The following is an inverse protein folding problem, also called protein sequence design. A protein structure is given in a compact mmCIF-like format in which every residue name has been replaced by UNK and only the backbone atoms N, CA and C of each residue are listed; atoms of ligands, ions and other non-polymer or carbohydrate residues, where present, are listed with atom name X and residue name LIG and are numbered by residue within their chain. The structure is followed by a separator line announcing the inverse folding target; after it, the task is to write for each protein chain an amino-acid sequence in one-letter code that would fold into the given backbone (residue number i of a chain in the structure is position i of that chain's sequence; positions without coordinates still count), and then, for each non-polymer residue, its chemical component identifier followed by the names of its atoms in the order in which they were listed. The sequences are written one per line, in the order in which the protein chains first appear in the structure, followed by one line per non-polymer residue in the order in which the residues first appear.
data_IF_725448478112
#
_entry.id   IF_725448478112
#
_cell.length_a   1.000
_cell.length_b   1.000
_cell.length_c   1.000
_cell.angle_alpha   90.00
_cell.angle_beta   90.00
_cell.angle_gamma   90.00
#
_symmetry.space_group_name_H-M   'P 1'
#
loop_
_entity.id
_entity.type
_entity.pdbx_description
1 polymer ?
#
# COMPACT_ATOMS: atom_id res chain seq x y z
N UNK A 1 10.40 -0.83 27.64
CA UNK A 1 11.74 -1.48 27.18
C UNK A 1 11.97 -0.99 25.82
N UNK A 2 13.22 -1.33 25.40
CA UNK A 2 14.15 -0.98 24.30
C UNK A 2 13.22 -1.51 23.38
N UNK A 3 12.97 -2.99 23.80
CA UNK A 3 12.83 -3.77 22.85
C UNK A 3 11.13 -4.02 22.11
N UNK A 4 10.50 -3.42 23.31
CA UNK A 4 9.06 -3.56 22.63
C UNK A 4 8.73 -2.35 21.87
N UNK A 5 9.68 -1.27 22.13
CA UNK A 5 9.72 0.62 21.47
C UNK A 5 10.22 -0.09 19.83
N UNK A 6 11.12 -1.36 19.45
CA UNK A 6 11.41 -1.17 18.38
C UNK A 6 10.84 -2.15 17.94
N UNK A 7 10.03 -2.93 18.71
CA UNK A 7 8.71 -3.33 17.74
C UNK A 7 7.56 -3.28 17.36
N UNK A 8 7.21 -2.26 18.46
CA UNK A 8 6.18 -0.97 18.02
C UNK A 8 6.64 -0.55 16.53
N UNK A 9 7.48 -0.01 16.64
CA UNK A 9 8.17 1.05 15.29
C UNK A 9 7.92 0.09 14.50
N UNK A 10 8.97 -1.18 14.47
CA UNK A 10 9.05 -2.16 13.25
C UNK A 10 7.28 -2.13 12.98
N UNK A 11 6.23 -2.32 13.63
CA UNK A 11 4.97 -2.81 12.70
C UNK A 11 4.42 -1.39 12.52
N UNK A 12 4.47 -0.09 13.08
CA UNK A 12 4.28 0.76 12.20
C UNK A 12 4.80 1.02 11.11
N UNK A 13 5.98 0.82 10.42
CA UNK A 13 6.60 1.47 9.66
C UNK A 13 5.88 0.20 8.30
N UNK A 14 5.39 -1.29 9.10
CA UNK A 14 5.34 -2.47 8.01
C UNK A 14 4.11 -1.90 7.84
N UNK A 15 2.84 -1.42 8.76
CA UNK A 15 1.57 -0.57 8.58
C UNK A 15 1.68 0.50 7.59
N UNK A 16 2.52 1.37 8.14
CA UNK A 16 2.75 2.74 6.98
C UNK A 16 2.88 2.01 5.17
N UNK A 17 3.79 0.98 5.46
CA UNK A 17 4.47 0.57 3.86
C UNK A 17 3.26 -0.19 3.31
N UNK A 18 2.59 -1.07 3.94
CA UNK A 18 1.09 -1.60 3.31
C UNK A 18 0.11 -0.47 2.92
N UNK A 19 -0.12 0.07 3.92
CA UNK A 19 -1.41 1.28 3.45
C UNK A 19 -0.58 2.10 2.12
N UNK A 20 0.85 2.68 2.22
CA UNK A 20 1.43 3.11 0.96
C UNK A 20 1.22 2.42 -0.65
N UNK A 21 1.59 1.14 0.07
CA UNK A 21 1.60 0.65 -1.51
C UNK A 21 -0.56 0.12 -2.02
N UNK A 22 -1.19 0.27 -0.74
CA UNK A 22 -2.60 0.00 -1.37
C UNK A 22 -2.77 1.27 -1.97
N UNK A 23 -2.26 2.65 -1.16
CA UNK A 23 -2.83 3.94 -2.39
C UNK A 23 -2.10 3.83 -3.68
N UNK A 24 -0.80 3.30 -3.91
CA UNK A 24 -0.63 3.46 -4.84
C UNK A 24 -1.37 2.67 -5.92
N UNK A 25 -1.39 1.07 -5.18
CA UNK A 25 -2.70 0.11 -6.66
C UNK A 25 -3.80 1.05 -6.87
N UNK A 26 -4.11 1.56 -5.81
CA UNK A 26 -5.67 2.32 -6.25
C UNK A 26 -5.34 3.50 -7.13
N UNK A 27 -4.48 4.10 -6.62
CA UNK A 27 -4.53 5.33 -7.86
C UNK A 27 -3.67 4.62 -9.30
N UNK A 28 -3.04 3.36 -9.50
CA UNK A 28 -2.64 3.13 -10.76
C UNK A 28 -3.98 2.18 -11.66
N UNK A 29 -4.70 1.96 -10.23
CA UNK A 29 -6.29 1.47 -10.92
C UNK A 29 -7.28 2.17 -11.34
N UNK A 30 -6.92 3.15 -10.32
CA UNK A 30 -7.82 4.45 -10.95
C UNK A 30 -7.57 5.25 -12.58
N UNK A 31 -6.46 5.37 -12.52
CA UNK A 31 -5.76 5.94 -13.66
C UNK A 31 -6.05 4.77 -15.24
N UNK A 32 -5.92 3.85 -14.78
CA UNK A 32 -6.61 2.80 -15.44
C UNK A 32 -7.83 2.57 -15.94
N UNK A 33 -8.47 2.60 -15.29
CA UNK A 33 -9.76 3.01 -15.33
C UNK A 33 -10.07 4.28 -16.01
N UNK A 34 -9.47 5.11 -15.63
CA UNK A 34 -9.73 6.36 -16.30
C UNK A 34 -9.07 6.32 -17.53
N UNK A 35 -8.67 5.38 -18.42
CA UNK A 35 -8.36 4.97 -19.54
C UNK A 35 -8.61 4.30 -20.25
N UNK A 36 -9.89 3.38 -20.19
CA UNK A 36 -10.44 2.23 -19.93
C UNK A 36 -10.04 1.23 -20.23
N UNK A 37 -8.92 1.00 -19.73
CA UNK A 37 -8.09 -0.36 -19.36
C UNK A 37 -8.34 -0.94 -18.12
N UNK A 38 -8.73 -2.30 -18.08
CA UNK A 38 -9.42 -3.30 -17.23
C UNK A 38 -8.19 -3.96 -16.84
N UNK A 39 -7.52 -3.97 -15.80
CA UNK A 39 -6.13 -4.85 -15.42
C UNK A 39 -6.19 -6.22 -14.96
N UNK A 40 -7.59 -6.39 -15.16
CA UNK A 40 -8.12 -8.25 -15.61
C UNK A 40 -8.52 -8.42 -16.29
N UNK A 41 -8.63 -7.90 -17.59
CA UNK A 41 -9.46 -8.02 -18.87
C UNK A 41 -7.86 -8.55 -19.90
N UNK A 42 -8.10 -9.80 -20.30
CA UNK A 42 -7.38 -10.26 -21.12
C UNK A 42 -7.14 -9.58 -22.91
#
# INVERSE_FOLDING_TARGET
SQRAEQESQRAEQESQRAEQAERRAAALAAKLAALGIDPESD
#
